data_IF_267244175858
#
_entry.id   IF_267244175858
#
_cell.length_a   1.000
_cell.length_b   1.000
_cell.length_c   1.000
_cell.angle_alpha   90.00
_cell.angle_beta   90.00
_cell.angle_gamma   90.00
#
_symmetry.space_group_name_H-M   'P 1'
#
loop_
_entity.id
_entity.type
_entity.pdbx_description
1 polymer ?
#
# COMPACT_ATOMS: atom_id res chain seq x y z
N UNK A 1 35.92 2.81 -3.38
CA UNK A 1 35.54 1.66 -4.36
C UNK A 1 36.11 0.87 -3.89
N UNK A 2 35.99 -0.66 -2.59
CA UNK A 2 35.81 -1.43 -2.88
C UNK A 2 35.78 -2.96 -3.86
N UNK A 3 36.94 -2.77 -4.97
CA UNK A 3 36.81 -3.73 -6.18
C UNK A 3 36.87 -4.60 -5.38
N UNK A 4 36.25 -5.81 -6.58
CA UNK A 4 36.24 -7.42 -6.08
C UNK A 4 37.82 -7.52 -6.66
N UNK A 5 37.90 -8.82 -5.44
CA UNK A 5 39.19 -9.78 -6.21
C UNK A 5 39.11 -10.12 -7.85
N UNK A 6 40.09 -10.94 -7.76
CA UNK A 6 39.85 -11.72 -9.09
C UNK A 6 39.48 -12.78 -8.83
N UNK A 7 40.06 -13.35 -7.61
CA UNK A 7 38.94 -14.88 -6.96
C UNK A 7 37.57 -14.48 -6.99
N UNK A 8 36.93 -13.79 -6.29
CA UNK A 8 35.81 -13.35 -5.94
C UNK A 8 34.75 -12.84 -7.42
N UNK A 9 35.61 -12.72 -8.06
CA UNK A 9 34.68 -12.16 -9.55
C UNK A 9 34.74 -14.17 -10.15
N UNK A 10 35.94 -14.62 -10.12
CA UNK A 10 35.64 -16.11 -10.82
C UNK A 10 34.76 -16.74 -10.31
N UNK A 11 35.00 -16.35 -8.14
CA UNK A 11 33.68 -17.55 -7.79
C UNK A 11 31.86 -16.87 -8.51
N UNK A 12 31.66 -15.49 -8.46
CA UNK A 12 31.15 -14.87 -8.52
C UNK A 12 30.02 -15.62 -9.75
N UNK A 13 31.01 -16.01 -11.21
CA UNK A 13 30.96 -16.58 -12.60
C UNK A 13 30.43 -18.03 -12.44
N UNK A 14 31.28 -18.97 -11.42
CA UNK A 14 31.04 -20.32 -10.80
C UNK A 14 29.17 -20.27 -10.71
N UNK A 15 29.00 -19.26 -10.11
CA UNK A 15 27.70 -19.56 -8.80
C UNK A 15 26.84 -19.32 -9.68
N UNK A 16 27.04 -18.35 -10.92
CA UNK A 16 25.99 -17.95 -12.10
C UNK A 16 26.14 -19.20 -13.07
N UNK A 17 27.14 -19.85 -13.41
CA UNK A 17 27.34 -20.63 -14.35
C UNK A 17 26.57 -21.79 -13.77
N UNK A 18 26.61 -22.00 -12.61
CA UNK A 18 26.05 -23.46 -12.01
C UNK A 18 24.16 -23.13 -12.00
N UNK A 19 24.14 -21.64 -11.99
CA UNK A 19 22.16 -21.21 -11.65
C UNK A 19 22.09 -21.16 -10.12
N UNK A 20 23.13 -21.35 -9.41
CA UNK A 20 23.14 -21.45 -8.08
C UNK A 20 22.88 -20.09 -7.61
N UNK A 21 22.08 -19.42 -6.64
CA UNK A 21 22.13 -18.24 -5.81
C UNK A 21 23.13 -17.68 -5.12
N UNK A 22 23.76 -16.28 -5.44
CA UNK A 22 24.54 -15.91 -4.91
C UNK A 22 24.67 -15.49 -4.12
N UNK A 23 26.16 -15.92 -3.41
CA UNK A 23 25.81 -15.67 -1.46
C UNK A 23 25.85 -14.05 -0.99
N UNK A 24 25.18 -13.85 -0.07
CA UNK A 24 24.68 -12.80 0.12
C UNK A 24 26.09 -11.69 0.17
N UNK A 25 27.18 -11.84 0.86
CA UNK A 25 27.91 -10.92 0.49
C UNK A 25 28.68 -10.64 -0.34
N UNK A 26 28.08 -11.07 -1.59
CA UNK A 26 28.40 -10.58 -2.98
C UNK A 26 27.16 -9.19 -3.21
N UNK A 27 25.41 -9.47 -2.63
CA UNK A 27 24.73 -8.22 -2.45
C UNK A 27 25.40 -6.97 -2.49
N UNK A 28 26.32 -6.95 -1.73
CA UNK A 28 26.39 -5.38 -1.16
C UNK A 28 27.52 -5.05 -1.95
N UNK A 29 28.71 -5.69 -2.48
CA UNK A 29 29.80 -5.56 -3.14
C UNK A 29 29.43 -5.64 -4.73
N UNK A 30 28.62 -6.06 -5.22
CA UNK A 30 28.14 -5.96 -6.95
C UNK A 30 26.79 -4.43 -7.28
N UNK A 31 26.25 -4.11 -6.05
CA UNK A 31 25.29 -3.47 -5.92
C UNK A 31 25.78 -1.64 -5.09
N UNK A 32 26.26 -1.05 -6.41
CA UNK A 32 26.75 0.24 -5.83
C UNK A 32 25.60 0.96 -5.82
N UNK A 33 25.39 1.48 -4.44
CA UNK A 33 24.08 2.22 -3.90
C UNK A 33 22.86 1.67 -3.80
N UNK A 34 22.68 0.51 -3.08
CA UNK A 34 21.81 0.20 -2.46
C UNK A 34 21.78 0.26 -0.51
N UNK A 35 22.00 1.01 -0.02
CA UNK A 35 21.77 0.81 1.48
C UNK A 35 20.49 0.97 1.99
N UNK A 36 19.81 0.06 2.04
CA UNK A 36 18.79 -0.59 2.13
C UNK A 36 18.52 -0.80 3.60
N UNK A 37 18.87 0.11 4.34
CA UNK A 37 18.89 -0.38 6.15
C UNK A 37 17.63 -0.45 6.25
N UNK A 38 17.00 -2.02 6.23
CA UNK A 38 15.77 -3.03 7.01
C UNK A 38 15.67 -2.72 8.36
N UNK A 39 14.49 -2.74 8.96
CA UNK A 39 14.07 -2.58 10.31
C UNK A 39 14.25 -4.41 10.62
N UNK A 40 14.91 -5.35 10.86
CA UNK A 40 14.27 -6.86 10.62
C UNK A 40 13.77 -7.31 12.45
N UNK A 41 12.94 -7.92 12.34
CA UNK A 41 12.29 -8.77 13.77
C UNK A 41 11.77 -10.16 13.42
N UNK A 42 11.65 -10.67 14.57
CA UNK A 42 10.96 -11.93 14.23
C UNK A 42 9.22 -11.99 14.00
N UNK A 43 9.19 -12.40 12.69
CA UNK A 43 7.63 -11.99 12.21
C UNK A 43 7.33 -11.02 11.64
N UNK A 44 8.21 -10.45 11.07
CA UNK A 44 8.64 -9.43 9.76
C UNK A 44 8.39 -10.27 8.32
N UNK A 45 7.12 -10.17 7.72
CA UNK A 45 6.82 -10.69 6.38
C UNK A 45 7.04 -9.60 5.60
N UNK A 46 7.66 -10.42 3.97
CA UNK A 46 7.13 -9.42 3.09
C UNK A 46 6.61 -9.75 2.59
N UNK A 47 5.40 -10.28 2.89
CA UNK A 47 4.17 -10.92 1.47
C UNK A 47 3.49 -9.64 1.54
N UNK A 48 2.96 -9.15 0.54
CA UNK A 48 1.91 -8.30 0.26
C UNK A 48 0.41 -8.95 0.10
N UNK A 49 -0.46 -8.59 0.90
CA UNK A 49 -1.75 -8.84 0.29
C UNK A 49 -1.91 -9.15 -1.04
N UNK A 50 -2.60 -9.54 -2.16
CA UNK A 50 -2.88 -9.39 -3.12
C UNK A 50 -4.41 -10.47 -3.37
N UNK A 51 -5.60 -9.72 -2.61
CA UNK A 51 -6.48 -10.66 -2.43
C UNK A 51 -7.98 -9.80 -2.79
N UNK A 52 -8.78 -10.24 -3.90
CA UNK A 52 -10.46 -9.30 -3.73
C UNK A 52 -11.11 -10.10 -3.25
N UNK A 53 -11.94 -9.46 -2.17
CA UNK A 53 -13.14 -9.92 -1.92
C UNK A 53 -14.22 -9.18 -2.34
N UNK A 54 -15.48 -9.49 -2.43
CA UNK A 54 -16.73 -8.88 -2.15
C UNK A 54 -16.98 -8.21 -0.78
N UNK A 55 -17.04 -6.98 -0.93
CA UNK A 55 -17.69 -6.20 0.28
C UNK A 55 -18.62 -7.06 0.74
N UNK A 56 -18.71 -6.92 2.36
CA UNK A 56 -20.02 -7.68 2.70
C UNK A 56 -21.48 -6.48 3.57
N UNK A 57 -20.47 -5.20 4.03
CA UNK A 57 -21.68 -4.10 4.18
C UNK A 57 -20.72 -2.90 4.22
N UNK A 58 -20.97 -2.33 3.13
CA UNK A 58 -20.77 -1.09 2.88
C UNK A 58 -21.61 0.23 2.92
N UNK A 59 -21.52 1.28 4.09
CA UNK A 59 -22.31 2.00 4.03
C UNK A 59 -21.95 3.34 3.32
N UNK A 60 -23.07 4.40 2.78
CA UNK A 60 -22.76 5.01 1.62
C UNK A 60 -22.86 6.29 2.88
N UNK A 61 -21.94 7.22 3.26
CA UNK A 61 -22.24 8.41 4.40
C UNK A 61 -21.97 9.48 3.24
N UNK A 62 -23.49 10.60 2.46
CA UNK A 62 -23.77 10.68 1.60
C UNK A 62 -23.81 12.44 2.18
N UNK A 63 -24.76 12.33 3.93
CA UNK A 63 -24.70 13.52 4.54
C UNK A 63 -23.84 13.41 6.36
N UNK A 64 -23.34 15.12 6.13
CA UNK A 64 -22.30 14.99 7.46
C UNK A 64 -23.73 14.53 8.45
N UNK A 65 -23.60 13.72 9.60
CA UNK A 65 -23.84 13.50 11.19
C UNK A 65 -23.92 14.53 11.59
N UNK A 66 -25.13 15.47 11.72
CA UNK A 66 -25.12 16.33 12.46
C UNK A 66 -26.14 16.32 13.81
N UNK A 67 -25.16 16.26 14.85
CA UNK A 67 -26.39 15.84 16.31
C UNK A 67 -27.34 16.77 16.93
N UNK A 68 -26.78 18.76 16.67
CA UNK A 68 -28.01 19.37 16.84
C UNK A 68 -27.65 20.19 15.52
N UNK A 69 -28.65 20.83 15.05
CA UNK A 69 -29.44 22.06 14.07
C UNK A 69 -28.29 23.03 13.91
N UNK A 70 -28.15 23.47 15.22
CA UNK A 70 -27.23 24.53 15.16
C UNK A 70 -25.44 23.88 14.71
N UNK A 71 -25.10 22.35 14.88
CA UNK A 71 -24.16 22.01 14.02
C UNK A 71 -23.90 21.99 12.99
N UNK A 72 -25.17 21.38 11.65
CA UNK A 72 -25.11 21.15 10.67
C UNK A 72 -24.75 22.89 9.81
N UNK A 73 -25.23 24.09 10.25
CA UNK A 73 -24.69 25.40 10.13
C UNK A 73 -23.18 25.45 10.36
N UNK A 74 -22.52 25.13 11.06
CA UNK A 74 -21.31 25.31 11.50
C UNK A 74 -19.95 24.32 10.58
N UNK A 75 -20.56 23.02 10.27
CA UNK A 75 -20.26 21.84 9.24
C UNK A 75 -20.20 22.23 7.79
N UNK A 76 -21.19 22.82 7.91
CA UNK A 76 -21.60 23.09 6.30
C UNK A 76 -20.67 24.28 5.79
N UNK A 77 -20.07 25.13 6.90
CA UNK A 77 -19.14 26.64 6.29
C UNK A 77 -17.91 25.70 6.21
N UNK A 78 -17.70 24.98 6.81
CA UNK A 78 -15.97 23.93 6.77
C UNK A 78 -16.05 23.20 5.78
N UNK A 79 -16.90 22.30 5.16
CA UNK A 79 -16.95 21.70 4.27
C UNK A 79 -17.51 22.21 2.64
N UNK A 80 -18.08 23.44 2.81
CA UNK A 80 -18.28 23.95 1.36
C UNK A 80 -17.78 24.81 0.82
N UNK A 81 -16.75 22.91 -0.25
CA UNK A 81 -16.71 23.38 -1.74
C UNK A 81 -17.84 23.19 -2.64
N UNK A 82 -18.58 23.89 -2.84
CA UNK A 82 -19.64 24.31 -4.12
C UNK A 82 -20.83 24.20 -3.71
N UNK A 83 -21.86 25.25 -3.41
CA UNK A 83 -23.14 25.72 -3.21
C UNK A 83 -24.11 24.78 -4.23
N UNK A 84 -23.98 23.38 -4.33
CA UNK A 84 -24.63 22.61 -4.88
C UNK A 84 -24.99 21.21 -4.01
N UNK A 85 -24.51 21.06 -3.05
CA UNK A 85 -24.47 19.96 -1.79
C UNK A 85 -24.96 18.65 -1.77
N UNK A 86 -24.70 18.44 -3.10
CA UNK A 86 -25.86 16.89 -3.51
C UNK A 86 -24.45 16.62 -4.74
N UNK A 87 -24.01 15.76 -4.40
CA UNK A 87 -23.26 15.05 -5.32
C UNK A 87 -23.94 14.60 -6.62
N UNK A 88 -23.74 14.97 -7.95
CA UNK A 88 -23.76 15.12 -9.16
C UNK A 88 -23.95 13.71 -9.55
N UNK A 89 -23.18 12.65 -8.99
CA UNK A 89 -22.24 11.41 -9.83
C UNK A 89 -21.37 11.00 -8.61
N UNK A 90 -21.62 9.64 -8.50
CA UNK A 90 -20.18 8.49 -7.60
C UNK A 90 -20.75 8.66 -6.38
N UNK A 91 -19.97 8.23 -5.16
CA UNK A 91 -19.88 8.69 -3.88
C UNK A 91 -18.56 9.53 -2.71
N UNK A 92 -18.85 10.25 -2.05
CA UNK A 92 -17.90 11.14 -1.35
C UNK A 92 -17.17 10.05 -0.10
N UNK A 93 -18.20 9.39 0.54
CA UNK A 93 -17.66 9.16 2.05
C UNK A 93 -18.11 7.33 1.83
N UNK A 94 -17.28 6.48 2.08
CA UNK A 94 -18.02 5.38 2.31
C UNK A 94 -17.81 4.98 3.80
N UNK A 95 -18.64 3.86 4.78
CA UNK A 95 -18.18 3.39 5.86
C UNK A 95 -17.98 1.96 5.96
N UNK A 96 -17.03 1.14 5.79
CA UNK A 96 -16.69 -0.55 5.62
C UNK A 96 -15.97 -1.26 6.47
N UNK A 97 -17.24 -2.52 6.44
CA UNK A 97 -16.70 -3.13 8.36
C UNK A 97 -16.29 -4.60 7.99
N UNK A 98 -14.92 -4.55 8.52
CA UNK A 98 -14.28 -5.64 8.08
C UNK A 98 -12.26 -6.04 8.22
N UNK A 99 -11.66 -6.72 8.43
CA UNK A 99 -10.11 -6.57 8.33
C UNK A 99 -9.45 -5.85 7.24
N UNK A 100 -9.22 -5.10 7.85
CA UNK A 100 -8.22 -3.66 7.20
C UNK A 100 -7.33 -4.44 6.37
N UNK A 101 -6.59 -5.38 6.42
CA UNK A 101 -5.74 -5.66 5.69
C UNK A 101 -6.48 -6.19 3.81
N UNK A 102 -7.63 -7.19 4.08
CA UNK A 102 -8.19 -7.49 3.25
C UNK A 102 -9.23 -6.58 2.16
N UNK A 103 -9.43 -5.64 3.41
CA UNK A 103 -10.39 -4.69 2.34
C UNK A 103 -9.20 -3.65 1.70
N UNK A 104 -8.16 -3.11 2.09
CA UNK A 104 -7.30 -2.34 1.25
C UNK A 104 -6.84 -2.98 0.67
N UNK A 105 -6.66 -4.45 0.13
CA UNK A 105 -6.01 -5.13 -0.90
C UNK A 105 -6.89 -5.15 -2.38
N UNK A 106 -8.35 -5.54 -1.73
CA UNK A 106 -9.58 -5.40 -2.60
C UNK A 106 -10.03 -4.02 -2.73
N UNK A 107 -9.93 -3.07 -2.20
CA UNK A 107 -10.07 -1.94 -2.68
C UNK A 107 -8.87 -1.73 -3.72
N UNK A 108 -7.83 -1.94 -4.06
CA UNK A 108 -6.86 -1.31 -5.06
C UNK A 108 -7.42 -2.26 -5.74
N UNK A 109 -7.55 -3.66 -5.67
CA UNK A 109 -7.92 -4.32 -7.43
C UNK A 109 -9.13 -5.29 -7.84
N UNK A 110 -10.32 -4.59 -6.62
CA UNK A 110 -10.87 -5.19 -6.70
C UNK A 110 -11.96 -4.13 -7.66
N UNK A 111 -13.55 -4.37 -8.09
CA UNK A 111 -14.59 -3.35 -8.81
C UNK A 111 -15.00 -2.08 -8.22
N UNK A 112 -14.54 -1.90 -6.98
CA UNK A 112 -15.25 -0.59 -6.14
C UNK A 112 -14.05 0.59 -6.75
N UNK A 113 -12.77 -0.10 -7.71
CA UNK A 113 -11.93 0.90 -8.10
C UNK A 113 -12.22 1.47 -9.36
N UNK A 114 -12.99 1.16 -10.05
CA UNK A 114 -13.69 1.52 -11.28
C UNK A 114 -14.99 2.58 -10.75
N UNK A 115 -15.44 2.81 -9.83
CA UNK A 115 -17.01 3.71 -9.48
C UNK A 115 -16.40 4.78 -8.80
#
# INVERSE_FOLDING_TARGET
>A
MLKLSEQEKQEIIRFVESGRELPEKYRFLLFEDKREVELVWNGKTGEVCNIVLPFQTIEQVDEPRAEKPADTARQMSLFDVDARGRQLKGWTNKLIWGDNKLILSSLKNGPLREE
#
